data_IF_699682634357
#
_entry.id   IF_699682634357
#
_cell.length_a   1.000
_cell.length_b   1.000
_cell.length_c   1.000
_cell.angle_alpha   90.00
_cell.angle_beta   90.00
_cell.angle_gamma   90.00
#
_symmetry.space_group_name_H-M   'P 1'
#
loop_
_entity.id
_entity.type
_entity.pdbx_description
1 polymer ?
#
# COMPACT_ATOMS: atom_id res chain seq x y z
N UNK A 1 -3.98 5.99 -21.89
CA UNK A 1 -2.69 5.62 -21.20
C UNK A 1 -2.02 6.20 -20.02
N UNK A 2 -1.79 6.36 -19.07
CA UNK A 2 -1.29 6.90 -18.08
C UNK A 2 0.22 6.90 -18.22
N UNK A 3 0.70 8.14 -18.39
CA UNK A 3 2.36 8.05 -18.69
C UNK A 3 2.84 8.49 -17.49
N UNK A 4 3.07 7.41 -16.33
CA UNK A 4 3.62 8.02 -15.53
C UNK A 4 5.21 9.10 -15.69
N UNK A 5 5.10 9.87 -14.89
CA UNK A 5 6.25 11.44 -14.65
C UNK A 5 7.90 10.61 -14.78
N UNK A 6 8.41 11.23 -15.58
CA UNK A 6 9.92 10.65 -15.65
C UNK A 6 10.59 10.95 -14.65
N UNK A 7 10.19 10.25 -13.20
CA UNK A 7 11.08 10.21 -11.73
C UNK A 7 12.38 9.46 -12.08
N UNK A 8 13.07 9.61 -12.99
CA UNK A 8 14.26 9.05 -13.55
C UNK A 8 15.50 9.60 -12.42
N UNK A 9 15.70 10.80 -11.83
CA UNK A 9 16.55 11.66 -10.73
C UNK A 9 16.98 11.49 -9.42
N UNK A 10 16.19 10.55 -9.00
CA UNK A 10 15.98 10.44 -7.51
C UNK A 10 16.13 8.70 -7.01
N UNK A 11 16.14 7.91 -7.89
CA UNK A 11 16.08 6.39 -7.90
C UNK A 11 17.61 5.96 -8.20
N UNK A 12 18.82 6.89 -8.14
CA UNK A 12 19.54 6.39 -8.11
C UNK A 12 20.47 5.99 -6.97
N UNK A 13 20.85 4.45 -6.74
CA UNK A 13 21.58 3.67 -5.69
C UNK A 13 23.04 3.89 -6.08
N UNK A 14 23.81 4.91 -5.30
CA UNK A 14 25.18 5.17 -5.94
C UNK A 14 26.18 3.97 -5.45
N UNK A 15 25.38 3.36 -4.06
CA UNK A 15 26.56 2.75 -3.24
C UNK A 15 25.86 2.13 -2.20
N UNK A 16 25.77 0.76 -1.83
CA UNK A 16 25.37 -0.28 -0.80
C UNK A 16 26.24 -0.58 0.17
N UNK A 17 25.98 -0.93 1.53
CA UNK A 17 27.21 -2.00 2.09
C UNK A 17 26.52 -3.09 1.90
N UNK A 18 27.65 -4.50 1.73
CA UNK A 18 27.14 -5.51 2.22
C UNK A 18 26.79 -6.27 3.91
N UNK A 19 26.71 -7.24 3.92
CA UNK A 19 26.36 -8.14 5.09
C UNK A 19 28.03 -7.75 5.68
N UNK A 20 28.95 -7.92 5.04
CA UNK A 20 30.24 -7.18 6.09
C UNK A 20 30.51 -5.99 6.08
N UNK A 21 29.90 -4.90 6.14
CA UNK A 21 30.04 -3.58 6.47
C UNK A 21 30.82 -3.21 4.59
N UNK A 22 30.91 -3.98 3.88
CA UNK A 22 31.83 -3.53 2.55
C UNK A 22 30.92 -2.77 1.81
N UNK A 23 31.84 -1.45 1.25
CA UNK A 23 30.95 -0.87 0.13
C UNK A 23 31.09 -1.50 -1.01
N UNK A 24 30.11 -1.43 -2.04
CA UNK A 24 29.34 -1.76 -3.05
C UNK A 24 28.94 -0.67 -4.29
N UNK A 25 28.87 -1.05 -5.19
CA UNK A 25 28.80 0.36 -6.14
C UNK A 25 28.65 0.18 -7.58
N UNK A 26 29.01 -1.25 -8.11
CA UNK A 26 28.66 -2.11 -8.86
C UNK A 26 27.10 -2.59 -9.41
N UNK A 27 26.65 -1.97 -10.12
CA UNK A 27 25.03 -2.59 -10.55
C UNK A 27 24.48 -4.21 -9.95
N UNK A 28 25.52 -4.93 -10.57
CA UNK A 28 25.45 -6.45 -10.50
C UNK A 28 25.78 -6.74 -8.91
N UNK A 29 26.53 -6.12 -7.96
CA UNK A 29 26.80 -6.52 -6.81
C UNK A 29 25.46 -5.33 -5.98
N UNK A 30 24.88 -4.68 -6.64
CA UNK A 30 24.07 -3.77 -5.48
C UNK A 30 22.81 -4.71 -5.71
N UNK A 31 22.42 -5.35 -6.74
CA UNK A 31 21.30 -6.21 -7.19
C UNK A 31 21.43 -7.47 -6.22
N UNK A 32 22.33 -7.82 -6.07
CA UNK A 32 22.85 -8.83 -5.10
C UNK A 32 22.58 -8.80 -3.96
N UNK A 33 23.02 -7.41 -3.13
CA UNK A 33 22.85 -7.23 -1.95
C UNK A 33 21.42 -7.01 -1.82
N UNK A 34 20.72 -6.57 -2.58
CA UNK A 34 19.16 -6.11 -2.58
C UNK A 34 18.46 -7.55 -2.31
N UNK A 35 18.81 -8.42 -3.26
CA UNK A 35 18.19 -9.93 -3.70
C UNK A 35 18.15 -10.60 -2.52
N UNK A 36 19.70 -10.56 -1.42
CA UNK A 36 19.84 -11.09 -0.51
C UNK A 36 19.15 -11.38 0.56
N UNK A 37 19.44 -9.49 0.81
CA UNK A 37 18.21 -8.96 2.16
C UNK A 37 16.89 -9.16 1.87
N UNK A 38 16.46 -9.24 0.72
CA UNK A 38 14.71 -9.30 0.77
C UNK A 38 14.74 -10.92 0.94
N UNK A 39 15.33 -11.58 0.15
CA UNK A 39 15.40 -13.17 0.12
C UNK A 39 14.86 -13.34 1.61
N UNK A 40 16.27 -12.98 2.76
CA UNK A 40 16.32 -13.23 4.27
C UNK A 40 15.14 -12.48 4.93
N UNK A 41 14.49 -11.37 4.83
CA UNK A 41 13.83 -10.90 5.86
C UNK A 41 12.73 -11.50 5.44
N UNK A 42 12.32 -12.07 4.11
CA UNK A 42 10.87 -12.83 3.85
C UNK A 42 11.63 -14.23 4.42
N UNK A 43 12.46 -14.85 4.60
CA UNK A 43 12.48 -16.31 4.56
C UNK A 43 12.96 -16.37 6.58
N UNK A 44 13.34 -15.19 7.15
CA UNK A 44 13.66 -15.17 8.27
C UNK A 44 12.46 -15.80 9.11
N UNK A 45 11.97 -17.01 9.48
CA UNK A 45 10.95 -17.35 10.30
C UNK A 45 11.36 -17.31 11.38
N UNK A 46 12.01 -16.22 11.97
CA UNK A 46 12.33 -16.62 13.10
C UNK A 46 11.34 -15.66 14.71
N UNK A 47 10.62 -16.61 14.85
CA UNK A 47 9.71 -16.72 16.57
C UNK A 47 9.00 -15.97 17.14
N UNK A 48 7.58 -16.80 17.04
CA UNK A 48 6.44 -16.36 17.36
C UNK A 48 5.78 -15.29 16.52
N UNK A 49 4.83 -15.56 15.17
CA UNK A 49 4.51 -15.19 14.63
C UNK A 49 2.57 -14.50 15.31
N UNK A 50 2.83 -13.98 16.58
CA UNK A 50 1.94 -13.39 16.99
C UNK A 50 2.63 -13.11 17.83
N UNK A 51 2.76 -11.57 18.33
CA UNK A 51 2.64 -10.53 19.15
C UNK A 51 1.66 -10.91 19.92
N UNK A 52 2.25 -12.03 21.52
CA UNK A 52 0.87 -11.61 22.18
C UNK A 52 0.04 -10.66 22.12
N UNK A 53 -1.05 -11.54 21.61
CA UNK A 53 -2.04 -10.77 22.04
C UNK A 53 -2.67 -10.13 23.29
N UNK A 54 -2.21 -10.60 24.18
CA UNK A 54 -2.26 -10.20 25.71
C UNK A 54 -1.91 -8.78 25.89
N UNK A 55 -1.18 -8.27 25.04
CA UNK A 55 -0.39 -6.99 25.76
C UNK A 55 -1.54 -6.12 24.66
N UNK A 56 -2.25 -6.20 24.05
CA UNK A 56 -3.09 -5.43 22.53
C UNK A 56 -4.55 -5.40 23.40
N UNK A 57 -4.74 -4.19 23.96
CA UNK A 57 -5.87 -3.67 24.51
C UNK A 57 -6.80 -3.40 23.51
N UNK A 58 -8.49 -4.02 23.61
CA UNK A 58 -9.42 -4.04 22.75
C UNK A 58 -9.74 -2.65 22.26
N UNK A 59 -9.67 -2.24 21.22
CA UNK A 59 -9.65 -1.10 20.50
C UNK A 59 -11.16 -0.61 19.76
N UNK A 60 -12.04 -2.04 19.96
CA UNK A 60 -13.24 -2.01 18.80
C UNK A 60 -14.08 -2.47 19.92
N UNK A 61 -15.21 -1.47 19.87
CA UNK A 61 -16.12 -2.04 20.94
C UNK A 61 -17.13 -2.86 20.57
N UNK A 62 -17.81 -3.07 21.09
CA UNK A 62 -19.24 -4.00 20.37
C UNK A 62 -20.44 -3.75 19.84
N UNK A 63 -20.23 -1.78 20.41
CA UNK A 63 -20.89 -0.89 19.25
C UNK A 63 -20.36 -0.68 17.75
N UNK A 64 -18.70 -0.30 17.83
CA UNK A 64 -17.79 -0.55 16.62
C UNK A 64 -18.01 -1.83 15.74
N UNK A 65 -18.51 -2.63 16.51
CA UNK A 65 -18.34 -4.25 15.65
C UNK A 65 -19.74 -3.77 15.10
N UNK A 66 -21.08 -3.90 15.85
CA UNK A 66 -22.23 -3.74 14.79
C UNK A 66 -22.21 -2.64 13.94
N UNK A 67 -21.30 -1.53 14.06
CA UNK A 67 -21.70 -0.68 13.06
C UNK A 67 -20.66 -1.13 11.68
N UNK A 68 -19.56 -1.70 12.18
CA UNK A 68 -18.59 -2.05 10.77
C UNK A 68 -19.34 -3.17 10.29
N UNK A 69 -19.99 -3.96 10.99
CA UNK A 69 -20.91 -5.18 10.56
C UNK A 69 -22.21 -4.52 9.54
N UNK A 70 -22.52 -3.44 9.97
CA UNK A 70 -23.65 -2.61 8.93
C UNK A 70 -23.35 -2.64 7.79
N UNK A 71 -24.58 -2.40 7.30
CA UNK A 71 -24.76 -1.86 5.63
C UNK A 71 -24.52 -0.37 5.48
N UNK A 72 -23.21 -0.38 4.54
CA UNK A 72 -23.04 1.02 4.29
C UNK A 72 -24.47 2.02 3.39
N UNK A 73 -24.28 3.26 3.91
CA UNK A 73 -25.73 4.21 3.28
C UNK A 73 -24.85 4.76 1.85
N UNK A 74 -25.65 4.99 1.52
CA UNK A 74 -25.66 6.07 0.16
C UNK A 74 -24.53 6.78 0.34
N UNK A 75 -25.15 7.56 1.29
CA UNK A 75 -24.70 9.17 1.92
C UNK A 75 -22.80 8.69 2.29
N UNK A 76 -23.04 7.93 3.22
CA UNK A 76 -20.87 7.03 3.17
C UNK A 76 -21.23 7.35 2.11
N UNK A 77 -21.30 6.06 0.99
CA UNK A 77 -20.72 5.40 0.03
C UNK A 77 -20.30 6.93 -0.74
N UNK A 78 -21.24 7.92 -1.01
CA UNK A 78 -20.86 9.15 -1.94
C UNK A 78 -19.85 10.21 -1.29
N UNK A 79 -19.45 10.19 0.17
CA UNK A 79 -18.67 10.53 0.85
C UNK A 79 -17.15 10.24 0.32
N UNK A 80 -17.33 9.01 0.73
CA UNK A 80 -16.42 7.66 0.57
C UNK A 80 -15.37 8.09 -0.89
N UNK A 81 -16.76 8.28 -1.74
CA UNK A 81 -15.61 7.97 -3.20
C UNK A 81 -15.32 10.08 -3.75
N UNK A 82 -15.60 10.60 -3.17
CA UNK A 82 -15.65 12.02 -3.42
C UNK A 82 -14.52 12.48 -2.35
N UNK A 83 -14.29 12.11 -1.35
CA UNK A 83 -12.93 12.30 -0.51
C UNK A 83 -11.85 11.82 -0.95
N UNK A 84 -11.82 10.60 -1.87
CA UNK A 84 -10.09 9.86 -2.60
C UNK A 84 -10.42 10.60 -3.97
N UNK A 85 -8.76 10.91 -3.81
CA UNK A 85 -8.43 11.27 -5.14
C UNK A 85 -8.52 10.53 -6.71
N UNK A 86 -8.90 11.20 -7.54
CA UNK A 86 -9.61 10.84 -8.59
C UNK A 86 -8.22 9.71 -9.68
N UNK A 87 -7.27 10.06 -9.24
CA UNK A 87 -5.95 9.17 -9.77
C UNK A 87 -5.02 7.95 -9.06
N UNK A 88 -6.25 7.52 -8.34
CA UNK A 88 -6.30 6.38 -7.69
C UNK A 88 -6.09 5.36 -8.61
N UNK A 89 -5.15 4.24 -8.38
CA UNK A 89 -5.09 3.14 -9.55
C UNK A 89 -6.39 2.72 -9.71
N UNK A 90 -6.78 2.22 -11.11
CA UNK A 90 -8.11 1.61 -11.10
C UNK A 90 -7.77 -0.08 -10.76
N UNK A 91 -9.44 -0.83 -10.53
CA UNK A 91 -9.14 -1.90 -9.95
C UNK A 91 -9.02 -2.75 -10.96
N UNK A 92 -9.06 -4.25 -11.19
CA UNK A 92 -9.39 -5.06 -11.97
C UNK A 92 -10.35 -5.00 -13.21
N UNK A 93 -11.15 -4.36 -12.71
CA UNK A 93 -12.43 -4.04 -13.83
C UNK A 93 -11.40 -2.59 -15.00
N UNK A 94 -10.71 -1.99 -14.82
CA UNK A 94 -10.04 -1.06 -15.64
C UNK A 94 -10.69 -0.02 -15.31
N UNK A 95 -11.51 0.55 -14.25
CA UNK A 95 -12.10 1.77 -14.22
C UNK A 95 -11.75 2.21 -13.22
N UNK A 96 -10.98 3.96 -13.41
CA UNK A 96 -10.58 4.78 -12.00
C UNK A 96 -11.64 5.74 -11.79
N UNK A 97 -11.13 5.42 -10.64
CA UNK A 97 -11.79 6.78 -9.65
C UNK A 97 -12.85 7.55 -10.21
N UNK A 98 -11.71 8.28 -10.55
CA UNK A 98 -12.32 9.37 -11.75
C UNK A 98 -13.83 9.03 -12.54
N UNK A 99 -13.94 7.83 -13.08
CA UNK A 99 -15.06 7.48 -13.87
C UNK A 99 -16.32 7.37 -12.66
N UNK A 100 -16.19 6.84 -11.17
CA UNK A 100 -17.14 6.88 -10.91
C UNK A 100 -17.39 7.99 -10.36
N UNK A 101 -16.49 9.21 -9.59
CA UNK A 101 -16.66 10.72 -9.31
C UNK A 101 -17.89 11.16 -10.37
N UNK A 102 -17.77 10.70 -11.79
CA UNK A 102 -18.31 11.96 -12.49
C UNK A 102 -19.86 10.86 -12.86
N UNK A 103 -20.05 9.54 -13.13
CA UNK A 103 -20.92 9.15 -13.50
C UNK A 103 -22.10 9.26 -11.76
N UNK A 104 -21.47 9.65 -10.89
CA UNK A 104 -22.10 9.75 -9.83
C UNK A 104 -22.99 11.58 -9.91
N UNK A 105 -21.53 12.16 -10.19
CA UNK A 105 -22.20 13.97 -10.25
C UNK A 105 -23.51 13.60 -11.42
N UNK A 106 -23.85 13.01 -12.30
CA UNK A 106 -24.42 12.66 -13.50
C UNK A 106 -25.56 12.29 -12.96
N UNK A 107 -25.87 11.23 -12.20
CA UNK A 107 -26.54 10.40 -11.52
C UNK A 107 -27.22 10.53 -10.36
N UNK A 108 -26.74 11.96 -9.96
CA UNK A 108 -27.35 12.72 -8.88
C UNK A 108 -28.09 14.13 -8.96
N UNK A 109 -28.08 14.43 -10.27
CA UNK A 109 -28.64 15.63 -10.83
C UNK A 109 -30.23 15.78 -10.81
#
# INVERSE_FOLDING_TARGET
MHRLPKRRRGNHIPMLLDSDGRPCTDHNGICSIVHHYFVNLFSTSSGSGFAKFDALQLCVTNEDSVQLMALFSIHEFRDAVFSMHSDKASGPDGMSLAFFQQFLVDYWR
#
